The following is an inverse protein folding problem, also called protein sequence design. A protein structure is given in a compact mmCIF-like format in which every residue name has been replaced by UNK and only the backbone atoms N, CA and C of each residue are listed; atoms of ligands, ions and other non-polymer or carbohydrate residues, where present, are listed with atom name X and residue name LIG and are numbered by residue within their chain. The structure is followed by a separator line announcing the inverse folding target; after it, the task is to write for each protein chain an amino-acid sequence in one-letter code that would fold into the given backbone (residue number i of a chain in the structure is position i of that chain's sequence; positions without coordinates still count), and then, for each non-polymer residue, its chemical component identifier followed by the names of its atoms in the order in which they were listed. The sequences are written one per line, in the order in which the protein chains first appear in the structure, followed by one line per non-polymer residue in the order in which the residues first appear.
data_IF_192252954475
#
_entry.id   IF_192252954475
#
_cell.length_a   1.000
_cell.length_b   1.000
_cell.length_c   1.000
_cell.angle_alpha   90.00
_cell.angle_beta   90.00
_cell.angle_gamma   90.00
#
_symmetry.space_group_name_H-M   'P 1'
#
loop_
_entity.id
_entity.type
_entity.pdbx_description
1 polymer ?
#
# COMPACT_ATOMS: atom_id res chain seq x y z
N UNK A 1 61.57 28.70 2.35
CA UNK A 1 62.68 27.20 2.35
C UNK A 1 62.05 26.34 3.24
N UNK A 2 62.39 25.14 3.20
CA UNK A 2 62.13 24.02 3.77
C UNK A 2 60.08 23.37 4.17
N UNK A 3 59.84 23.10 2.98
CA UNK A 3 58.96 21.38 2.70
C UNK A 3 58.90 20.68 3.85
N UNK A 4 58.03 20.27 4.48
CA UNK A 4 57.52 18.94 5.27
C UNK A 4 56.72 18.62 4.84
N UNK A 5 56.25 17.32 4.38
CA UNK A 5 55.68 16.38 3.55
C UNK A 5 55.29 15.08 4.58
N UNK A 6 53.84 14.86 5.09
CA UNK A 6 53.66 13.45 5.55
C UNK A 6 52.45 13.36 4.79
N UNK A 7 52.54 12.65 3.75
CA UNK A 7 51.75 11.66 3.66
C UNK A 7 51.51 10.60 4.28
N UNK A 8 49.62 10.61 5.15
CA UNK A 8 49.63 9.10 5.66
C UNK A 8 48.26 8.78 4.65
N UNK A 9 48.25 7.63 3.67
CA UNK A 9 47.40 6.86 2.61
C UNK A 9 47.18 5.77 4.31
N UNK A 10 45.78 6.19 4.38
CA UNK A 10 44.86 4.96 4.86
C UNK A 10 43.92 4.64 3.73
N UNK A 11 43.75 3.65 3.08
CA UNK A 11 43.57 2.41 2.55
C UNK A 11 42.32 2.14 2.85
N UNK A 12 41.01 2.94 2.85
CA UNK A 12 39.78 2.23 3.01
C UNK A 12 39.73 0.97 2.24
N UNK A 13 39.25 -0.17 2.88
CA UNK A 13 38.92 -1.51 1.94
C UNK A 13 37.33 -1.19 1.67
N UNK A 14 37.30 -1.44 0.40
CA UNK A 14 36.17 -1.36 -0.62
C UNK A 14 35.60 -2.74 -0.06
N UNK A 15 34.79 -3.05 0.52
CA UNK A 15 33.81 -3.87 1.43
C UNK A 15 32.69 -4.18 -0.30
N UNK A 16 33.07 -4.51 -1.32
CA UNK A 16 31.69 -4.86 -2.44
C UNK A 16 30.93 -5.59 -1.51
N UNK A 17 29.78 -5.49 -0.69
CA UNK A 17 29.53 -6.82 -0.33
C UNK A 17 27.84 -6.68 -1.48
N UNK A 18 28.18 -7.95 -2.14
CA UNK A 18 26.84 -8.01 -3.21
C UNK A 18 25.74 -8.71 -2.27
N UNK A 19 24.92 -8.06 -1.89
CA UNK A 19 23.55 -8.28 -1.54
C UNK A 19 22.79 -8.88 -2.40
N UNK A 20 22.93 -10.19 -2.72
CA UNK A 20 22.28 -11.45 -3.15
C UNK A 20 20.61 -11.50 -2.59
N UNK A 21 19.76 -10.39 -2.93
CA UNK A 21 18.80 -10.83 -2.18
C UNK A 21 18.12 -11.93 -3.19
N UNK A 22 17.01 -12.68 -2.91
CA UNK A 22 16.62 -13.65 -3.38
C UNK A 22 15.29 -13.07 -4.22
N UNK A 23 15.18 -13.75 -5.42
CA UNK A 23 13.80 -12.73 -6.09
C UNK A 23 12.58 -12.82 -5.41
N UNK A 24 11.63 -11.58 -4.69
CA UNK A 24 10.83 -12.36 -3.81
C UNK A 24 9.80 -12.66 -4.52
N UNK A 25 9.30 -14.08 -4.70
CA UNK A 25 7.94 -14.99 -4.89
C UNK A 25 6.87 -13.58 -5.82
N UNK A 26 6.70 -13.74 -6.68
CA UNK A 26 5.64 -13.05 -7.44
C UNK A 26 4.27 -13.21 -6.78
N UNK A 27 4.49 -11.93 -6.26
CA UNK A 27 2.95 -12.27 -5.37
C UNK A 27 1.75 -12.29 -6.30
N UNK A 28 0.80 -13.13 -6.22
CA UNK A 28 -0.34 -13.91 -6.90
C UNK A 28 -0.97 -12.05 -6.87
N UNK A 29 -1.76 -11.50 -7.93
CA UNK A 29 -2.52 -10.31 -7.85
C UNK A 29 -3.67 -10.76 -8.41
N UNK A 30 -5.08 -10.89 -7.61
CA UNK A 30 -6.12 -10.77 -8.23
C UNK A 30 -6.72 -10.01 -9.02
N UNK A 31 -7.25 -10.37 -10.07
CA UNK A 31 -7.81 -9.41 -10.94
C UNK A 31 -8.94 -8.39 -10.69
N UNK A 32 -8.97 -7.26 -11.35
CA UNK A 32 -10.50 -6.34 -11.25
C UNK A 32 -11.39 -7.33 -11.43
N UNK A 33 -12.13 -6.72 -10.60
CA UNK A 33 -13.71 -7.64 -10.86
C UNK A 33 -14.26 -6.98 -11.81
N UNK A 34 -15.15 -7.86 -12.46
CA UNK A 34 -16.09 -7.15 -13.65
C UNK A 34 -16.55 -6.15 -13.50
N UNK A 35 -17.46 -5.80 -12.23
CA UNK A 35 -18.05 -4.87 -11.86
C UNK A 35 -17.32 -3.38 -11.75
N UNK A 36 -15.87 -3.46 -10.81
CA UNK A 36 -15.09 -2.27 -11.05
C UNK A 36 -14.64 -2.12 -12.47
N UNK A 37 -14.25 -3.02 -12.82
CA UNK A 37 -13.41 -3.04 -14.50
C UNK A 37 -14.85 -1.84 -15.07
N UNK A 38 -15.95 -1.54 -15.24
CA UNK A 38 -17.14 -1.17 -15.69
C UNK A 38 -16.61 0.64 -15.31
N UNK A 39 -16.27 0.61 -13.82
CA UNK A 39 -16.20 2.17 -13.34
C UNK A 39 -15.32 3.17 -13.45
N UNK A 40 -15.51 3.68 -13.81
CA UNK A 40 -14.86 4.84 -14.45
C UNK A 40 -14.45 6.35 -14.12
N UNK A 41 -15.65 6.68 -13.35
CA UNK A 41 -15.56 7.79 -12.15
C UNK A 41 -16.08 7.49 -11.36
N UNK A 42 -15.49 8.39 -9.84
CA UNK A 42 -16.49 8.44 -8.72
C UNK A 42 -17.21 9.18 -8.59
N UNK A 43 -17.95 8.53 -8.10
CA UNK A 43 -19.77 9.28 -7.94
C UNK A 43 -19.58 10.48 -6.99
N UNK A 44 -18.64 10.65 -5.90
CA UNK A 44 -18.63 11.47 -5.16
C UNK A 44 -17.81 12.83 -5.63
N UNK A 45 -16.78 12.37 -6.69
CA UNK A 45 -15.90 13.57 -7.13
C UNK A 45 -15.96 13.76 -8.11
N UNK A 46 -16.32 12.84 -8.97
CA UNK A 46 -16.63 12.89 -10.41
C UNK A 46 -15.26 13.09 -11.49
N UNK A 47 -14.28 12.57 -10.47
CA UNK A 47 -12.67 12.52 -11.31
C UNK A 47 -13.03 10.79 -11.55
N UNK A 48 -12.05 10.46 -12.52
CA UNK A 48 -11.24 9.53 -12.89
C UNK A 48 -10.67 8.61 -12.17
N UNK A 49 -11.25 7.60 -11.91
CA UNK A 49 -10.60 6.34 -11.04
C UNK A 49 -9.53 5.71 -11.45
N UNK A 50 -8.16 5.47 -10.61
CA UNK A 50 -7.06 4.76 -11.01
C UNK A 50 -6.88 3.66 -10.44
N UNK A 51 -6.30 3.09 -11.19
CA UNK A 51 -6.32 1.22 -10.52
C UNK A 51 -4.80 1.26 -9.59
N UNK A 52 -4.44 0.86 -8.56
CA UNK A 52 -3.92 0.17 -7.72
C UNK A 52 -3.73 -1.24 -6.97
N UNK A 53 -3.01 -1.73 -6.80
CA UNK A 53 -3.20 -2.85 -6.43
C UNK A 53 -3.02 -2.97 -4.56
N UNK A 54 -3.75 -3.40 -4.24
CA UNK A 54 -4.21 -3.36 -2.64
C UNK A 54 -4.19 -4.84 -1.95
N UNK A 55 -3.41 -4.35 -0.17
CA UNK A 55 -3.56 -5.95 0.12
C UNK A 55 -5.12 -6.58 0.47
N UNK A 56 -4.82 -7.78 0.21
CA UNK A 56 -6.11 -8.04 1.16
C UNK A 56 -5.33 -8.94 2.24
N UNK A 57 -6.12 -8.74 3.50
CA UNK A 57 -6.35 -8.77 4.63
C UNK A 57 -7.22 -9.82 4.91
N UNK A 58 -6.77 -11.65 5.39
CA UNK A 58 -6.62 -12.36 5.59
C UNK A 58 -7.15 -12.60 7.51
N UNK A 59 -7.88 -13.59 7.85
CA UNK A 59 -8.22 -13.85 9.16
C UNK A 59 -9.04 -12.59 9.81
N UNK A 60 -8.29 -12.44 11.15
CA UNK A 60 -8.91 -11.58 11.81
C UNK A 60 -8.68 -9.93 11.15
N UNK A 61 -10.18 -9.36 11.12
CA UNK A 61 -10.40 -7.76 11.00
C UNK A 61 -9.13 -6.47 11.32
N UNK A 62 -8.62 -6.33 11.01
CA UNK A 62 -7.57 -5.44 11.52
C UNK A 62 -8.81 -4.18 12.64
N UNK A 63 -8.24 -4.04 13.70
CA UNK A 63 -8.72 -3.17 14.58
C UNK A 63 -8.71 -1.26 13.92
N UNK A 64 -10.10 -1.33 13.66
CA UNK A 64 -10.36 0.00 12.88
C UNK A 64 -10.96 1.15 13.67
N UNK A 65 -10.56 2.05 14.05
CA UNK A 65 -11.07 2.96 14.77
C UNK A 65 -13.05 3.09 15.03
N UNK A 66 -12.75 3.38 15.54
CA UNK A 66 -15.11 3.41 16.20
C UNK A 66 -15.21 4.56 14.87
N UNK A 67 -16.27 3.77 14.21
CA UNK A 67 -16.92 4.63 13.39
C UNK A 67 -16.64 4.73 11.44
N UNK A 68 -15.44 3.63 11.70
CA UNK A 68 -14.43 3.78 10.41
C UNK A 68 -15.57 3.38 9.20
N UNK A 69 -16.19 2.48 9.71
CA UNK A 69 -17.26 1.89 8.66
C UNK A 69 -18.38 2.40 8.11
N UNK A 70 -18.89 3.21 9.00
CA UNK A 70 -20.08 4.83 8.69
C UNK A 70 -19.17 5.53 7.86
N UNK A 71 -18.45 6.25 8.02
CA UNK A 71 -17.52 7.25 7.23
C UNK A 71 -16.88 6.66 6.43
N UNK A 72 -16.45 5.58 6.16
CA UNK A 72 -15.96 5.15 4.73
C UNK A 72 -17.24 4.66 3.70
N UNK A 73 -18.22 3.99 3.96
CA UNK A 73 -19.61 4.51 3.04
C UNK A 73 -19.92 5.92 2.97
N UNK A 74 -19.77 7.03 3.53
CA UNK A 74 -20.40 8.25 3.74
C UNK A 74 -19.36 8.84 3.42
N UNK A 75 -18.36 8.79 3.29
CA UNK A 75 -17.55 10.24 3.43
C UNK A 75 -16.16 9.56 2.30
N UNK A 76 -15.74 8.42 1.66
CA UNK A 76 -14.94 8.33 1.47
C UNK A 76 -15.19 6.85 0.56
N UNK A 77 -16.33 6.37 -0.15
CA UNK A 77 -16.77 4.90 -0.74
C UNK A 77 -15.99 4.33 -1.62
N UNK A 78 -14.71 5.52 -2.26
CA UNK A 78 -14.20 4.78 -3.03
C UNK A 78 -12.64 4.97 -2.88
N UNK A 79 -12.41 4.80 -1.63
CA UNK A 79 -11.07 4.85 -1.16
C UNK A 79 -10.10 3.51 -1.74
N UNK A 80 -11.25 2.67 -1.05
CA UNK A 80 -10.56 1.54 -1.72
C UNK A 80 -9.00 0.98 -1.27
N UNK A 81 -8.63 1.29 0.09
CA UNK A 81 -7.00 1.44 0.50
C UNK A 81 -6.84 -0.01 0.80
N UNK A 82 -7.52 -1.15 1.00
CA UNK A 82 -7.76 -2.58 1.47
C UNK A 82 -8.85 -3.56 1.07
N UNK A 83 -8.51 -4.46 1.14
CA UNK A 83 -9.56 -5.72 0.98
C UNK A 83 -9.84 -6.73 2.08
N UNK A 84 -10.72 -6.87 2.80
CA UNK A 84 -11.14 -7.95 3.52
C UNK A 84 -11.17 -9.48 2.69
N UNK A 85 -10.52 -10.31 2.59
CA UNK A 85 -10.55 -11.52 2.25
C UNK A 85 -11.43 -12.43 2.86
N UNK A 86 -11.19 -12.33 4.06
CA UNK A 86 -12.42 -13.35 4.87
C UNK A 86 -11.32 -13.64 5.92
N UNK A 87 -11.78 -14.80 6.65
CA UNK A 87 -11.47 -15.67 7.70
C UNK A 87 -10.63 -16.89 7.54
N UNK A 88 -10.81 -17.32 6.56
CA UNK A 88 -9.90 -18.87 5.90
C UNK A 88 -9.18 -18.26 4.73
N UNK A 89 -7.47 -18.87 5.00
CA UNK A 89 -6.99 -18.71 4.23
C UNK A 89 -6.29 -19.86 3.60
N UNK A 90 -6.23 -20.29 2.51
CA UNK A 90 -5.80 -21.26 1.48
C UNK A 90 -4.01 -20.78 0.51
N UNK A 91 -3.51 -22.13 0.26
CA UNK A 91 -2.26 -21.81 -0.03
C UNK A 91 -1.94 -21.24 -1.50
N UNK A 92 -3.07 -20.80 -2.00
CA UNK A 92 -3.57 -20.48 -3.47
C UNK A 92 -3.78 -19.32 -3.38
N UNK A 93 -4.78 -18.52 -2.26
CA UNK A 93 -5.26 -16.90 -2.24
C UNK A 93 -4.24 -16.07 -2.47
N UNK A 94 -4.56 -15.14 -3.49
CA UNK A 94 -3.89 -13.81 -4.32
C UNK A 94 -3.77 -12.84 -1.97
N UNK A 95 -2.59 -12.41 -2.54
CA UNK A 95 -2.67 -11.44 -1.34
C UNK A 95 -2.53 -9.90 -1.64
N UNK A 96 -2.63 -9.43 -2.60
CA UNK A 96 -2.69 -8.36 -3.29
C UNK A 96 -4.10 -8.53 -4.92
N UNK A 97 -4.83 -7.28 -4.59
CA UNK A 97 -5.88 -6.71 -5.65
C UNK A 97 -6.19 -6.11 -6.36
N UNK A 98 -5.83 -6.01 -7.94
CA UNK A 98 -6.31 -5.01 -8.38
C UNK A 98 -7.58 -4.39 -7.97
N UNK A 99 -7.73 -3.05 -7.54
CA UNK A 99 -9.23 -2.07 -7.39
C UNK A 99 -8.83 -0.79 -8.07
N UNK A 100 -9.74 -0.61 -8.48
CA UNK A 100 -9.83 1.38 -9.34
C UNK A 100 -10.08 2.06 -7.43
N UNK A 101 -9.48 3.01 -7.21
CA UNK A 101 -9.93 4.03 -6.50
C UNK A 101 -9.76 5.44 -6.57
N UNK A 102 -10.80 6.33 -6.13
CA UNK A 102 -10.51 7.87 -5.96
C UNK A 102 -9.51 8.50 -5.36
N UNK A 103 -8.87 8.89 -5.83
CA UNK A 103 -7.46 9.78 -5.18
C UNK A 103 -8.16 11.17 -4.03
N UNK A 104 -9.35 11.61 -4.00
CA UNK A 104 -9.71 12.30 -3.23
C UNK A 104 -10.34 11.69 -1.87
N UNK A 105 -11.02 10.49 -2.87
CA UNK A 105 -11.58 9.34 -1.09
C UNK A 105 -10.34 8.91 -0.77
N UNK A 106 -9.04 9.04 -0.91
CA UNK A 106 -8.14 8.63 -0.31
C UNK A 106 -7.58 9.20 0.76
N UNK A 107 -7.54 10.73 0.39
CA UNK A 107 -6.86 11.70 0.70
C UNK A 107 -7.65 12.19 2.18
N UNK A 108 -8.79 11.72 1.94
CA UNK A 108 -10.12 11.86 2.97
C UNK A 108 -9.95 11.00 3.91
N UNK A 109 -10.17 9.47 3.29
CA UNK A 109 -9.98 8.20 4.29
C UNK A 109 -8.68 8.61 5.30
N UNK A 110 -7.30 9.17 4.52
CA UNK A 110 -6.45 9.25 5.64
C UNK A 110 -6.40 10.59 6.52
N UNK A 111 -7.11 11.64 6.18
CA UNK A 111 -7.16 12.26 6.62
C UNK A 111 -8.41 12.51 8.40
N UNK A 112 -9.42 11.24 8.14
CA UNK A 112 -10.01 10.52 8.58
C UNK A 112 -9.39 9.49 9.68
N UNK A 113 -8.51 8.93 9.15
CA UNK A 113 -8.24 8.47 10.57
C UNK A 113 -6.82 8.93 10.87
N UNK A 114 -6.25 9.86 10.84
CA UNK A 114 -5.11 11.09 11.65
C UNK A 114 -6.01 11.21 12.38
N UNK A 115 -7.42 11.87 12.40
CA UNK A 115 -8.19 12.30 13.43
C UNK A 115 -8.54 11.28 14.23
N UNK A 116 -8.97 9.92 14.12
CA UNK A 116 -9.64 8.79 14.77
C UNK A 116 -8.65 7.76 15.23
N UNK A 117 -7.52 7.52 16.14
CA UNK A 117 -7.03 6.58 16.38
C UNK A 117 -7.62 5.22 16.89
N UNK A 118 -6.72 4.54 16.31
CA UNK A 118 -7.74 2.90 17.19
C UNK A 118 -7.06 2.88 17.97
N UNK A 119 -8.45 2.48 19.35
CA UNK A 119 -8.49 2.26 20.72
C UNK A 119 -7.44 0.96 20.78
#
# INVERSE_FOLDING_TARGET
MFTHKLFVAASLLTAVGTVNSAPKPTEKVGPLTASDAKRTKCEMHGTHLKVDNVRISYGIAPLWPAGYYEASKASFPNARSGIMGGCIIMPDMPRIQAVKFCPKCRIAEKKWLAAHKPQ
#
